data_IF_316632245722
#
_entry.id   IF_316632245722
#
_cell.length_a   1.000
_cell.length_b   1.000
_cell.length_c   1.000
_cell.angle_alpha   90.00
_cell.angle_beta   90.00
_cell.angle_gamma   90.00
#
_symmetry.space_group_name_H-M   'P 1'
#
loop_
_entity.id
_entity.type
_entity.pdbx_description
1 polymer ?
#
# COMPACT_ATOMS: atom_id res chain seq x y z
N UNK A 1 0.77 -8.78 19.77
CA UNK A 1 1.16 -10.15 20.05
C UNK A 1 -0.23 -11.01 19.60
N UNK A 2 -0.17 -12.09 19.01
CA UNK A 2 -1.44 -12.45 18.00
C UNK A 2 -1.97 -13.89 18.71
N UNK A 3 -3.17 -13.75 19.70
CA UNK A 3 -3.35 -14.50 20.51
C UNK A 3 -3.79 -15.80 20.24
N UNK A 4 -3.53 -16.36 19.20
CA UNK A 4 -3.81 -17.39 18.66
C UNK A 4 -2.91 -18.32 17.25
N UNK A 5 -2.53 -19.30 17.03
CA UNK A 5 -1.89 -19.90 15.95
C UNK A 5 -2.53 -20.45 14.79
N UNK A 6 -3.92 -20.66 15.06
CA UNK A 6 -4.95 -21.30 14.66
C UNK A 6 -5.53 -20.13 13.77
N UNK A 7 -5.70 -20.42 12.61
CA UNK A 7 -6.60 -19.43 11.67
C UNK A 7 -8.18 -19.24 11.61
N UNK A 8 -8.88 -17.80 11.36
CA UNK A 8 -9.83 -18.52 12.13
C UNK A 8 -11.14 -18.54 10.95
N UNK A 9 -10.70 -19.04 10.20
CA UNK A 9 -11.21 -20.15 9.62
C UNK A 9 -11.71 -21.53 9.66
N UNK A 10 -10.77 -22.01 10.76
CA UNK A 10 -10.32 -23.08 11.29
C UNK A 10 -11.06 -23.68 12.03
N UNK A 11 -11.66 -22.33 13.17
CA UNK A 11 -12.61 -22.43 14.30
C UNK A 11 -13.92 -21.46 13.54
N UNK A 12 -14.33 -20.68 12.56
CA UNK A 12 -15.41 -20.37 12.04
C UNK A 12 -15.87 -19.16 12.68
N UNK A 13 -15.01 -18.84 13.48
CA UNK A 13 -14.87 -17.12 14.38
C UNK A 13 -15.16 -16.27 12.66
N UNK A 14 -15.98 -15.25 12.98
CA UNK A 14 -16.52 -14.02 12.52
C UNK A 14 -15.19 -12.97 12.29
N UNK A 15 -14.20 -12.75 12.11
CA UNK A 15 -13.99 -11.42 11.98
C UNK A 15 -13.84 -10.93 11.58
N UNK A 16 -13.71 -8.69 11.79
CA UNK A 16 -14.22 -7.63 11.64
C UNK A 16 -12.88 -6.98 12.55
N UNK A 17 -12.84 -5.39 11.37
CA UNK A 17 -11.72 -4.80 11.85
C UNK A 17 -12.54 -3.28 11.46
N UNK A 18 -12.52 -2.43 12.37
CA UNK A 18 -12.44 -0.98 12.18
C UNK A 18 -11.53 -0.28 12.08
N UNK A 19 -11.38 0.84 11.12
CA UNK A 19 -10.23 1.73 11.14
C UNK A 19 -10.91 2.89 10.97
N UNK A 20 -10.08 3.85 12.25
CA UNK A 20 -10.30 5.38 11.51
C UNK A 20 -9.10 5.69 11.78
N UNK A 21 -9.07 6.57 10.91
CA UNK A 21 -7.00 7.66 10.37
C UNK A 21 -7.39 8.48 10.96
N UNK A 22 -6.34 8.98 11.57
CA UNK A 22 -6.27 10.05 11.95
C UNK A 22 -4.32 10.45 11.37
N UNK A 23 -4.33 12.02 11.63
CA UNK A 23 -2.97 12.58 11.19
C UNK A 23 -1.52 11.74 11.72
N UNK A 24 -1.47 10.93 13.01
CA UNK A 24 -0.63 10.69 13.36
C UNK A 24 -0.54 9.62 13.97
N UNK A 25 -1.76 9.27 13.78
CA UNK A 25 -1.94 7.70 14.86
C UNK A 25 -3.57 7.07 14.04
N UNK A 26 -3.88 5.82 13.43
CA UNK A 26 -4.83 5.15 12.55
C UNK A 26 -5.22 4.44 14.20
N UNK A 27 -6.69 4.08 14.42
CA UNK A 27 -7.32 3.44 15.32
C UNK A 27 -7.94 2.14 15.13
N UNK A 28 -7.24 0.91 15.70
CA UNK A 28 -8.24 -0.01 14.56
C UNK A 28 -9.00 -1.27 16.10
N UNK A 29 -10.29 -1.19 15.90
CA UNK A 29 -10.87 -2.40 16.54
C UNK A 29 -10.90 -3.57 16.14
N UNK A 30 -9.97 -4.59 16.07
CA UNK A 30 -10.10 -5.51 15.77
C UNK A 30 -11.43 -6.49 16.22
N UNK A 31 -12.09 -7.73 16.22
CA UNK A 31 -12.97 -8.61 16.48
C UNK A 31 -12.62 -10.18 15.90
N UNK A 32 -12.48 -10.72 16.53
CA UNK A 32 -12.14 -12.53 16.50
C UNK A 32 -13.30 -13.00 17.58
N UNK A 33 -14.27 -13.23 16.79
CA UNK A 33 -15.33 -14.25 17.68
C UNK A 33 -16.22 -13.26 19.06
N UNK A 34 -15.67 -13.50 20.38
CA UNK A 34 -15.95 -12.56 21.64
C UNK A 34 -14.72 -12.16 22.08
N UNK A 35 -13.93 -11.94 21.14
CA UNK A 35 -12.99 -11.13 21.66
C UNK A 35 -12.38 -9.94 21.18
N UNK A 36 -12.18 -8.73 21.73
CA UNK A 36 -12.02 -7.41 20.66
C UNK A 36 -10.30 -7.11 21.07
N UNK A 37 -9.62 -6.09 20.23
CA UNK A 37 -8.48 -6.03 20.33
C UNK A 37 -8.13 -4.21 19.74
N UNK A 38 -8.36 -3.67 20.29
CA UNK A 38 -7.93 -2.01 19.93
C UNK A 38 -7.03 -1.70 20.23
N UNK A 39 -6.61 -1.22 19.28
CA UNK A 39 -5.13 -0.61 19.15
C UNK A 39 -4.77 0.41 18.44
N UNK A 40 -3.80 1.32 18.70
CA UNK A 40 -3.80 2.53 18.26
C UNK A 40 -2.32 2.62 17.95
N UNK A 41 -2.02 2.73 16.23
CA UNK A 41 -0.99 2.49 15.60
C UNK A 41 0.09 3.79 15.54
N UNK A 42 0.77 4.56 16.15
CA UNK A 42 1.30 5.35 15.71
C UNK A 42 2.05 5.53 14.17
N UNK A 43 1.47 6.47 13.74
CA UNK A 43 1.99 6.69 12.02
C UNK A 43 3.20 7.64 12.47
N UNK A 44 4.74 6.60 12.09
CA UNK A 44 6.09 7.37 12.62
C UNK A 44 6.26 9.05 11.13
N UNK A 45 5.38 8.78 10.59
CA UNK A 45 5.29 9.84 9.60
C UNK A 45 3.76 9.91 8.68
N UNK A 46 3.92 10.70 7.39
CA UNK A 46 2.78 11.39 7.14
C UNK A 46 2.10 10.26 6.02
N UNK A 47 0.77 10.22 5.36
CA UNK A 47 0.20 9.34 4.67
C UNK A 47 -0.19 10.32 3.37
N UNK A 48 0.62 10.12 2.48
CA UNK A 48 0.36 11.34 0.86
C UNK A 48 0.09 10.30 -0.43
N UNK A 49 -1.09 10.31 -0.63
CA UNK A 49 -1.70 10.19 -2.22
C UNK A 49 -1.20 8.51 -2.55
N UNK A 50 -2.76 7.98 -2.87
CA UNK A 50 -2.64 6.70 -3.28
C UNK A 50 -2.87 6.09 -4.44
N UNK A 51 -2.61 6.73 -5.60
CA UNK A 51 -2.46 6.48 -6.85
C UNK A 51 -2.31 7.70 -7.90
N UNK A 52 -1.30 7.49 -8.58
CA UNK A 52 -0.88 8.45 -10.09
C UNK A 52 -0.82 7.87 -10.74
N UNK A 53 -1.41 7.53 -12.50
CA UNK A 53 -1.90 7.38 -13.55
C UNK A 53 -0.91 7.86 -14.32
N UNK A 54 0.34 7.76 -15.52
CA UNK A 54 0.71 8.56 -16.53
C UNK A 54 0.73 7.58 -17.69
N UNK A 55 0.72 8.39 -18.84
CA UNK A 55 0.65 7.59 -20.27
C UNK A 55 1.62 8.40 -21.21
N UNK A 56 2.65 7.38 -21.61
CA UNK A 56 3.07 7.70 -22.54
C UNK A 56 3.01 8.75 -24.27
N UNK A 57 3.06 10.03 -24.31
CA UNK A 57 2.51 10.66 -25.48
C UNK A 57 2.33 9.68 -27.16
N UNK A 58 4.08 9.22 -27.20
CA UNK A 58 4.41 8.88 -28.23
C UNK A 58 4.74 7.43 -28.23
N UNK A 59 4.94 7.07 -27.37
CA UNK A 59 5.29 5.18 -26.80
C UNK A 59 4.18 4.36 -26.39
N UNK A 60 3.97 3.12 -26.50
CA UNK A 60 2.93 2.21 -26.27
C UNK A 60 2.90 2.33 -24.90
N UNK A 61 2.96 3.00 -24.04
CA UNK A 61 3.61 2.57 -22.58
C UNK A 61 2.44 3.51 -21.77
N UNK A 62 1.67 2.81 -20.50
CA UNK A 62 1.18 3.29 -19.61
C UNK A 62 1.85 2.92 -18.02
N UNK A 63 2.11 3.84 -16.78
CA UNK A 63 2.38 3.55 -15.90
C UNK A 63 1.39 4.11 -14.51
N UNK A 64 1.12 3.55 -13.71
CA UNK A 64 0.32 4.01 -12.26
C UNK A 64 1.93 3.22 -10.96
N UNK A 65 1.39 4.68 -10.70
CA UNK A 65 2.67 5.04 -9.15
C UNK A 65 1.62 5.02 -7.85
N UNK A 66 1.81 3.72 -7.14
CA UNK A 66 1.39 3.90 -5.58
C UNK A 66 2.31 3.91 -4.68
N UNK A 67 1.36 3.74 -3.33
CA UNK A 67 2.69 3.61 -2.03
C UNK A 67 3.50 4.52 -2.17
N UNK A 68 2.96 5.84 -1.94
CA UNK A 68 4.47 6.65 -2.42
C UNK A 68 4.78 6.99 -0.74
N UNK A 69 6.42 6.50 -0.52
CA UNK A 69 6.50 7.35 0.55
C UNK A 69 7.64 8.42 0.27
N UNK A 70 8.13 9.15 0.79
CA UNK A 70 9.41 10.21 0.86
C UNK A 70 10.06 9.92 -0.01
N UNK A 71 10.68 8.71 0.39
CA UNK A 71 11.86 7.95 -0.49
C UNK A 71 11.77 6.86 -1.53
N UNK A 72 10.81 6.26 -1.50
CA UNK A 72 9.87 5.52 -2.59
C UNK A 72 8.67 5.54 -3.11
N UNK A 73 8.22 4.51 -4.15
CA UNK A 73 7.15 4.23 -4.47
C UNK A 73 6.90 2.84 -5.23
N UNK A 74 5.95 2.38 -5.24
CA UNK A 74 5.56 1.33 -6.55
C UNK A 74 5.35 1.42 -7.53
N UNK A 75 6.17 1.54 -8.74
CA UNK A 75 6.02 1.50 -9.96
C UNK A 75 5.46 0.56 -10.81
N UNK A 76 4.45 0.62 -11.70
CA UNK A 76 3.61 -0.50 -12.45
C UNK A 76 3.55 -0.36 -13.82
N UNK A 77 4.29 -0.59 -14.69
CA UNK A 77 4.76 -0.39 -16.18
C UNK A 77 3.63 -1.24 -16.93
N UNK A 78 2.85 -0.77 -17.94
CA UNK A 78 2.26 -1.62 -18.90
C UNK A 78 1.89 -0.89 -20.39
N UNK A 79 1.78 -1.82 -21.48
CA UNK A 79 1.46 -1.67 -22.91
C UNK A 79 0.38 -0.47 -22.39
N UNK A 80 0.33 0.10 -23.55
CA UNK A 80 -1.55 0.77 -23.59
C UNK A 80 -2.18 -0.17 -24.35
N UNK A 81 -1.40 -0.63 -25.43
CA UNK A 81 -2.23 -1.70 -26.53
C UNK A 81 -2.83 -3.32 -25.28
N UNK A 82 -1.98 -3.82 -25.01
CA UNK A 82 -2.16 -4.74 -24.15
C UNK A 82 -1.61 -4.97 -23.21
N UNK A 83 -2.33 -4.68 -21.84
CA UNK A 83 -2.65 -4.84 -20.26
C UNK A 83 -2.22 -6.14 -19.83
N UNK A 84 -2.47 -7.10 -20.46
CA UNK A 84 -2.07 -8.59 -20.09
C UNK A 84 -0.66 -8.68 -19.43
N UNK A 85 0.10 -7.93 -20.57
CA UNK A 85 2.01 -7.86 -20.00
C UNK A 85 2.43 -6.60 -19.06
N UNK A 86 3.02 -7.25 -18.27
CA UNK A 86 3.82 -6.22 -17.74
C UNK A 86 5.18 -6.26 -18.04
N UNK A 87 5.62 -4.49 -18.35
CA UNK A 87 7.00 -4.46 -18.62
C UNK A 87 7.86 -4.30 -17.41
N UNK A 88 7.07 -3.55 -16.75
CA UNK A 88 8.29 -3.23 -14.89
C UNK A 88 6.95 -3.27 -13.90
N UNK A 89 6.98 -4.12 -12.75
CA UNK A 89 6.75 -3.53 -11.13
C UNK A 89 7.50 -3.87 -10.30
N UNK A 90 7.55 -2.85 -9.86
CA UNK A 90 8.58 -2.99 -8.37
C UNK A 90 8.51 -1.59 -7.30
N UNK A 91 9.44 -1.83 -6.41
CA UNK A 91 9.82 -0.65 -5.84
C UNK A 91 10.73 0.10 -6.25
N UNK A 92 10.30 1.97 -7.16
CA UNK A 92 11.07 1.99 -7.30
C UNK A 92 11.62 3.29 -5.84
N UNK A 93 13.11 3.73 -5.80
CA UNK A 93 13.55 4.43 -4.92
C UNK A 93 13.84 6.14 -5.83
N UNK A 94 13.47 7.18 -5.14
CA UNK A 94 13.81 8.21 -5.74
C UNK A 94 15.13 8.77 -5.63
N UNK A 95 16.10 9.00 -5.97
CA UNK A 95 17.52 9.60 -6.16
C UNK A 95 17.05 11.02 -5.90
N UNK A 96 17.91 11.20 -4.66
CA UNK A 96 17.86 12.66 -4.42
C UNK A 96 19.23 12.91 -4.30
N UNK A 97 19.11 14.49 -4.52
CA UNK A 97 20.79 15.34 -4.57
C UNK A 97 21.61 15.61 -5.68
N UNK A 98 22.52 16.20 -5.90
CA UNK A 98 22.75 17.09 -7.08
C UNK A 98 23.08 16.50 -8.11
N UNK A 99 23.34 15.23 -8.29
CA UNK A 99 22.99 13.98 -9.23
C UNK A 99 21.94 13.03 -9.71
N UNK A 100 20.74 13.52 -9.46
CA UNK A 100 19.54 12.92 -9.49
C UNK A 100 19.08 12.36 -10.74
N UNK A 101 19.56 13.29 -12.05
CA UNK A 101 19.79 13.26 -13.70
C UNK A 101 21.04 12.46 -14.12
N UNK A 102 22.04 11.91 -13.30
CA UNK A 102 23.27 11.81 -14.17
C UNK A 102 22.77 9.90 -13.81
#
# INVERSE_FOLDING_TARGET
MIPSTVQPYETGDETAVIWKAGPKEIKSLFKRGKQEFALVWILESDVLCDRVKLIAKNEDWECEIQAMTKDRFHLHVLPKSDKSKILYSGVVTKKTGLFSFL
#
